data_IF_349521613015
#
_entry.id   IF_349521613015
#
_cell.length_a   1.000
_cell.length_b   1.000
_cell.length_c   1.000
_cell.angle_alpha   90.00
_cell.angle_beta   90.00
_cell.angle_gamma   90.00
#
_symmetry.space_group_name_H-M   'P 1'
#
loop_
_entity.id
_entity.type
_entity.pdbx_description
1 polymer ?
#
# COMPACT_ATOMS: atom_id res chain seq x y z
N UNK A 1 -3.07 -25.34 -41.91
CA UNK A 1 -2.01 -25.47 -43.27
C UNK A 1 -2.29 -24.02 -43.90
N UNK A 2 -1.55 -22.98 -44.03
CA UNK A 2 -0.51 -23.05 -44.13
C UNK A 2 -0.22 -21.42 -44.32
N UNK A 3 1.01 -20.82 -44.14
CA UNK A 3 2.57 -21.13 -44.09
C UNK A 3 3.40 -20.17 -43.42
N UNK A 4 4.48 -20.50 -43.14
CA UNK A 4 5.44 -19.66 -42.75
C UNK A 4 6.30 -18.52 -43.47
N UNK A 5 6.39 -17.40 -42.97
CA UNK A 5 6.91 -16.14 -43.96
C UNK A 5 8.64 -16.12 -42.89
N UNK A 6 9.43 -16.74 -42.99
CA UNK A 6 10.98 -16.42 -42.20
C UNK A 6 11.61 -15.19 -42.91
N UNK A 7 11.60 -14.41 -42.81
CA UNK A 7 12.56 -13.00 -43.51
C UNK A 7 13.74 -13.29 -42.99
N UNK A 8 14.74 -14.43 -43.74
CA UNK A 8 15.59 -13.86 -43.71
C UNK A 8 16.48 -12.62 -44.13
N UNK A 9 16.83 -11.93 -43.51
CA UNK A 9 17.56 -10.88 -44.14
C UNK A 9 18.86 -11.23 -43.89
N UNK A 10 19.00 -11.60 -44.95
CA UNK A 10 20.93 -11.50 -45.28
C UNK A 10 21.90 -10.41 -45.52
N UNK A 11 23.21 -10.15 -45.40
CA UNK A 11 23.52 -9.18 -44.73
C UNK A 11 23.97 -8.21 -46.21
N UNK A 12 24.00 -7.23 -45.65
CA UNK A 12 24.78 -5.91 -46.43
C UNK A 12 24.12 -4.65 -46.78
N UNK A 13 23.48 -3.81 -46.00
CA UNK A 13 23.78 -2.47 -45.93
C UNK A 13 23.92 -2.08 -44.82
N UNK A 14 25.28 -1.14 -44.90
CA UNK A 14 26.03 -0.50 -44.46
C UNK A 14 25.43 0.41 -43.07
N UNK A 15 26.15 0.39 -41.73
CA UNK A 15 26.21 0.95 -40.68
C UNK A 15 25.52 1.93 -40.24
N UNK A 16 24.57 2.20 -40.06
CA UNK A 16 23.58 3.76 -39.45
C UNK A 16 23.64 3.37 -38.00
N UNK A 17 24.33 2.95 -37.48
CA UNK A 17 24.10 2.29 -35.96
C UNK A 17 24.13 3.49 -35.14
N UNK A 18 23.40 4.37 -34.97
CA UNK A 18 22.62 5.20 -34.29
C UNK A 18 21.22 5.43 -33.83
N UNK A 19 20.84 3.83 -33.69
CA UNK A 19 19.37 4.12 -33.60
C UNK A 19 18.97 4.49 -31.83
N UNK A 20 18.99 5.52 -31.52
CA UNK A 20 18.32 5.42 -30.47
C UNK A 20 17.04 4.97 -30.00
N UNK A 21 17.11 3.51 -29.21
CA UNK A 21 16.00 3.02 -28.76
C UNK A 21 15.16 3.80 -27.76
N UNK A 22 13.99 4.37 -28.40
CA UNK A 22 13.39 5.29 -27.06
C UNK A 22 13.07 4.73 -26.33
N UNK A 23 13.59 5.59 -25.11
CA UNK A 23 13.46 4.71 -23.32
C UNK A 23 12.17 4.84 -22.85
N UNK A 24 11.34 3.24 -22.89
CA UNK A 24 9.81 3.67 -22.21
C UNK A 24 10.33 3.71 -20.43
N UNK A 25 9.52 4.82 -20.29
CA UNK A 25 9.29 4.85 -19.01
C UNK A 25 8.88 3.56 -17.94
N UNK A 26 9.75 2.94 -17.24
CA UNK A 26 9.06 2.00 -16.67
C UNK A 26 8.35 2.51 -15.93
N UNK A 27 6.64 1.20 -16.01
CA UNK A 27 5.43 2.01 -15.49
C UNK A 27 5.79 2.44 -13.77
N UNK A 28 6.05 2.29 -13.07
CA UNK A 28 6.73 2.29 -11.59
C UNK A 28 7.55 3.74 -11.39
N UNK A 29 8.03 4.26 -11.98
CA UNK A 29 9.08 5.43 -12.49
C UNK A 29 7.83 6.54 -12.26
N UNK A 30 6.84 6.86 -12.60
CA UNK A 30 5.87 7.91 -12.87
C UNK A 30 5.04 8.01 -12.43
N UNK A 31 4.52 7.06 -11.13
CA UNK A 31 3.53 6.82 -9.90
C UNK A 31 3.62 7.25 -8.61
N UNK A 32 4.78 7.61 -8.60
CA UNK A 32 5.09 7.88 -7.51
C UNK A 32 5.60 7.23 -6.12
N UNK A 33 5.93 7.21 -4.62
CA UNK A 33 6.75 6.57 -3.53
C UNK A 33 5.58 5.25 -3.18
N UNK A 34 6.36 3.94 -2.78
CA UNK A 34 5.25 3.32 -2.31
C UNK A 34 5.55 2.93 -0.74
N UNK A 35 4.56 2.83 -0.29
CA UNK A 35 4.15 2.05 1.25
C UNK A 35 5.39 1.07 1.24
N UNK A 36 6.05 0.75 2.03
CA UNK A 36 7.08 -0.51 3.04
C UNK A 36 5.50 -1.05 3.07
N UNK A 37 4.47 -0.65 3.80
CA UNK A 37 3.27 -1.58 3.77
C UNK A 37 1.90 -0.86 3.68
N UNK A 38 1.00 -1.67 3.12
CA UNK A 38 -0.18 -1.13 2.82
C UNK A 38 -0.85 -0.66 4.05
N UNK A 39 -1.38 0.27 3.69
CA UNK A 39 -2.86 0.95 4.99
C UNK A 39 -4.06 1.08 4.79
N UNK A 40 -4.81 0.66 5.51
CA UNK A 40 -6.78 1.15 5.00
C UNK A 40 -6.63 2.14 6.24
N UNK A 41 -7.27 3.51 6.21
CA UNK A 41 -7.46 4.13 7.02
C UNK A 41 -9.39 4.88 6.64
N UNK A 42 -10.11 4.21 8.17
CA UNK A 42 -11.53 4.65 7.90
C UNK A 42 -11.74 5.68 9.06
N UNK A 43 -12.75 6.35 8.64
CA UNK A 43 -13.75 7.29 10.22
C UNK A 43 -14.85 6.12 10.68
N UNK A 44 -14.25 5.93 11.78
CA UNK A 44 -15.54 5.11 12.94
C UNK A 44 -16.15 5.50 13.83
N UNK A 45 -17.38 5.53 13.27
CA UNK A 45 -18.62 6.07 13.99
C UNK A 45 -19.59 5.50 14.91
N UNK A 46 -19.13 4.42 14.91
CA UNK A 46 -20.14 3.38 15.68
C UNK A 46 -18.98 2.54 16.42
N UNK A 47 -18.16 3.13 16.96
CA UNK A 47 -16.98 2.38 18.31
C UNK A 47 -17.81 2.46 19.45
N UNK A 48 -17.94 0.90 20.05
CA UNK A 48 -18.79 1.10 21.17
C UNK A 48 -17.79 0.71 21.91
N UNK A 49 -16.81 0.30 21.85
CA UNK A 49 -15.89 -0.53 22.91
C UNK A 49 -14.29 0.16 22.53
N UNK A 50 -13.80 0.12 23.93
CA UNK A 50 -12.15 0.73 23.60
C UNK A 50 -11.35 0.51 25.04
N UNK A 51 -10.12 0.32 24.84
CA UNK A 51 -9.36 -0.07 25.71
C UNK A 51 -8.45 1.62 26.58
N UNK A 52 -8.96 1.63 27.33
CA UNK A 52 -8.43 2.81 28.09
C UNK A 52 -6.90 2.92 28.30
N UNK A 53 -6.08 3.86 28.86
CA UNK A 53 -4.34 4.56 28.63
C UNK A 53 -4.25 3.57 30.11
N UNK A 54 -5.05 2.93 31.43
CA UNK A 54 -4.97 2.26 32.19
C UNK A 54 -4.61 0.43 31.83
N UNK A 55 -4.85 0.42 30.50
CA UNK A 55 -5.06 -1.18 30.07
C UNK A 55 -6.31 -1.83 30.00
N UNK A 56 -7.80 -0.66 30.70
CA UNK A 56 -8.92 -1.45 31.19
C UNK A 56 -9.86 -1.50 30.39
N UNK A 57 -10.84 -2.17 29.26
CA UNK A 57 -11.45 -2.13 28.51
C UNK A 57 -12.84 -1.50 29.23
N UNK A 58 -13.38 -0.41 28.30
CA UNK A 58 -14.46 0.72 28.31
C UNK A 58 -15.30 0.75 27.57
N UNK A 59 -16.51 1.28 27.62
CA UNK A 59 -17.62 1.72 26.88
C UNK A 59 -17.44 2.98 25.96
N UNK A 60 -17.20 3.25 24.83
CA UNK A 60 -17.33 4.57 24.07
C UNK A 60 -18.86 4.95 23.94
N UNK A 61 -18.53 6.12 24.41
CA UNK A 61 -20.29 6.61 23.98
C UNK A 61 -20.40 7.22 22.48
N UNK A 62 -21.17 6.32 21.71
CA UNK A 62 -21.63 7.06 20.64
C UNK A 62 -22.17 8.32 20.43
N UNK A 63 -22.89 8.60 21.09
CA UNK A 63 -23.73 9.89 21.02
C UNK A 63 -23.28 10.56 22.43
N UNK A 64 -22.91 11.58 22.56
CA UNK A 64 -22.63 12.88 23.92
C UNK A 64 -23.78 13.82 23.47
N UNK A 65 -24.74 13.71 24.40
CA UNK A 65 -25.40 15.03 24.77
C UNK A 65 -24.88 15.89 25.23
N UNK A 66 -24.71 17.58 24.59
CA UNK A 66 -24.47 18.29 25.42
C UNK A 66 -25.44 19.66 25.16
N UNK A 67 -25.92 20.45 25.96
CA UNK A 67 -26.85 21.45 25.89
C UNK A 67 -27.93 21.15 24.60
N UNK A 68 -28.72 19.90 24.67
CA UNK A 68 -29.70 19.43 24.07
C UNK A 68 -29.61 19.04 22.63
N UNK A 69 -28.23 19.18 22.44
CA UNK A 69 -27.31 18.65 20.94
C UNK A 69 -26.95 17.26 21.36
N UNK A 70 -26.87 16.17 20.22
CA UNK A 70 -26.27 15.22 20.15
C UNK A 70 -24.92 15.12 19.19
N UNK A 71 -24.35 15.35 20.21
CA UNK A 71 -22.83 15.01 19.30
C UNK A 71 -21.85 13.53 18.55
N UNK A 72 -21.92 13.11 17.67
CA UNK A 72 -21.00 12.07 17.44
C UNK A 72 -19.67 11.79 17.63
N UNK A 73 -18.77 11.13 18.28
CA UNK A 73 -17.45 10.86 18.21
C UNK A 73 -16.90 10.29 17.11
N UNK A 74 -16.22 10.52 16.30
CA UNK A 74 -15.63 9.96 15.57
C UNK A 74 -13.93 9.20 15.94
N UNK A 75 -13.81 8.10 15.31
CA UNK A 75 -12.24 7.53 15.27
C UNK A 75 -11.75 7.45 14.03
N UNK A 76 -10.62 8.46 13.99
CA UNK A 76 -9.59 7.68 12.43
C UNK A 76 -8.90 6.79 12.37
N UNK A 77 -9.34 5.72 12.52
CA UNK A 77 -8.76 4.29 12.61
C UNK A 77 -7.83 4.00 11.15
N UNK A 78 -6.29 3.38 11.39
CA UNK A 78 -5.45 3.27 10.32
C UNK A 78 -5.14 1.76 10.70
N UNK A 79 -5.37 1.14 9.60
CA UNK A 79 -4.86 -0.31 10.31
C UNK A 79 -3.95 -0.89 8.63
N UNK A 80 -3.39 -2.01 9.18
CA UNK A 80 -2.29 -2.92 8.08
C UNK A 80 -3.28 -3.21 7.17
N UNK A 81 -3.11 -3.38 5.64
CA UNK A 81 -3.68 -4.10 4.73
C UNK A 81 -4.05 -5.20 4.93
N UNK A 82 -2.22 -5.96 4.62
CA UNK A 82 -1.71 -6.95 5.26
C UNK A 82 -0.22 -7.45 5.87
N UNK A 83 -0.32 -8.01 6.65
CA UNK A 83 1.21 -7.98 7.71
C UNK A 83 2.29 -8.44 6.61
N UNK A 84 2.32 -9.10 5.57
CA UNK A 84 2.86 -9.27 4.54
C UNK A 84 2.90 -8.98 3.15
N UNK A 85 2.80 -8.07 2.86
CA UNK A 85 2.66 -7.54 1.41
C UNK A 85 3.33 -7.86 0.23
N UNK A 86 4.78 -9.00 0.56
CA UNK A 86 5.20 -9.30 -0.58
C UNK A 86 5.58 -10.66 0.49
N UNK A 87 5.78 -11.83 -0.48
CA UNK A 87 6.19 -13.16 -0.03
C UNK A 87 7.47 -13.06 1.15
N UNK A 88 7.96 -12.38 0.71
CA UNK A 88 9.33 -12.03 1.67
C UNK A 88 9.57 -11.08 3.16
N UNK A 89 7.77 -10.29 3.30
CA UNK A 89 7.31 -9.54 4.69
C UNK A 89 7.19 -8.33 3.77
N UNK A 90 7.90 -7.10 4.06
CA UNK A 90 7.84 -5.87 3.73
C UNK A 90 8.07 -5.35 2.73
N UNK A 91 7.43 -4.25 1.60
CA UNK A 91 8.16 -4.08 0.55
C UNK A 91 9.63 -3.31 0.61
N UNK A 92 10.44 -3.94 -0.29
CA UNK A 92 11.99 -3.12 -0.19
C UNK A 92 12.81 -3.74 0.75
N UNK A 93 11.88 -4.53 2.26
CA UNK A 93 12.99 -4.76 3.19
C UNK A 93 14.02 -5.70 2.29
N UNK A 94 15.57 -5.72 3.01
CA UNK A 94 16.79 -6.41 2.47
C UNK A 94 16.49 -8.16 3.32
N UNK A 95 15.34 -8.98 2.41
CA UNK A 95 15.07 -10.33 2.84
C UNK A 95 15.91 -11.21 3.73
N UNK A 96 17.19 -11.06 3.12
CA UNK A 96 18.31 -12.20 3.34
C UNK A 96 18.98 -11.43 4.39
N UNK A 97 18.75 -10.48 5.26
CA UNK A 97 19.38 -10.11 6.61
C UNK A 97 18.47 -10.16 7.42
N UNK A 98 17.09 -9.29 6.88
CA UNK A 98 16.20 -9.04 7.81
C UNK A 98 14.44 -9.81 7.80
N UNK A 99 14.38 -10.56 8.59
CA UNK A 99 12.51 -10.61 8.61
C UNK A 99 11.66 -9.48 9.06
N UNK A 100 10.62 -9.63 8.52
CA UNK A 100 10.15 -8.16 8.22
C UNK A 100 8.40 -8.81 8.11
N UNK A 101 7.46 -7.65 9.31
CA UNK A 101 6.29 -7.80 9.34
C UNK A 101 5.45 -6.44 9.31
N UNK A 102 4.11 -6.17 8.70
CA UNK A 102 3.27 -5.02 8.87
C UNK A 102 2.60 -5.33 10.27
N UNK A 103 2.56 -3.95 11.02
CA UNK A 103 1.75 -3.87 12.35
C UNK A 103 1.18 -2.72 12.62
N UNK A 104 0.09 -2.96 12.75
CA UNK A 104 -1.05 -1.66 13.35
C UNK A 104 -0.50 -0.62 14.61
N UNK A 105 0.34 0.37 14.60
CA UNK A 105 0.31 1.00 15.69
C UNK A 105 -0.71 1.76 16.58
N UNK A 106 -0.95 1.48 18.20
CA UNK A 106 -1.79 2.35 18.22
C UNK A 106 -1.86 3.67 19.78
N UNK A 107 -2.91 4.40 19.11
CA UNK A 107 -2.40 5.57 20.19
C UNK A 107 -3.75 6.02 21.13
N UNK A 108 -3.39 6.90 21.99
CA UNK A 108 -4.48 7.36 23.17
C UNK A 108 -5.02 8.76 22.21
N UNK A 109 -6.35 8.64 22.02
CA UNK A 109 -6.98 10.16 22.01
C UNK A 109 -7.84 10.91 23.31
#
# INVERSE_FOLDING_TARGET
RDGQDVEFLDSTDSLNRNIRTKRATHPVHNRGEYSVCDSVSVWVANKTTATDIKGKEVTVMVDVNLNNNAYKQYFFETKCRDPKPVSSGCRGIDARHWNSYCTTTHTFV
#
